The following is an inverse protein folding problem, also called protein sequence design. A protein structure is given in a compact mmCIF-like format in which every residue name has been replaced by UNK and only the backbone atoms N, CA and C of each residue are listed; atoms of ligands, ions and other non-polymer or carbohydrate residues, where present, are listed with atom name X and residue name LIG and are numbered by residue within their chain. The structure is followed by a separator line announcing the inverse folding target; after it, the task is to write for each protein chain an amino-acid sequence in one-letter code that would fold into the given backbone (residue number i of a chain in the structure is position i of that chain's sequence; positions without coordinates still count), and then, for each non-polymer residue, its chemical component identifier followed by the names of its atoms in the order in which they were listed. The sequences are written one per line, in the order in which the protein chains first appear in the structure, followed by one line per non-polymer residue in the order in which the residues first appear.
data_IF_358063051115
#
_entry.id   IF_358063051115
#
_cell.length_a   1.000
_cell.length_b   1.000
_cell.length_c   1.000
_cell.angle_alpha   90.00
_cell.angle_beta   90.00
_cell.angle_gamma   90.00
#
_symmetry.space_group_name_H-M   'P 1'
#
loop_
_entity.id
_entity.type
_entity.pdbx_description
1 polymer ?
#
# COMPACT_ATOMS: atom_id res chain seq x y z
N UNK A 1 25.46 -24.99 -16.83
CA UNK A 1 24.80 -23.61 -17.16
C UNK A 1 23.42 -23.64 -16.19
N UNK A 2 23.01 -23.16 -15.42
CA UNK A 2 22.04 -23.00 -14.53
C UNK A 2 20.96 -21.71 -15.39
N UNK A 3 20.33 -21.96 -16.14
CA UNK A 3 19.36 -20.71 -16.87
C UNK A 3 18.54 -20.21 -16.09
N UNK A 4 19.19 -18.98 -15.48
CA UNK A 4 18.17 -18.25 -14.68
C UNK A 4 17.15 -17.54 -15.78
N UNK A 5 16.03 -17.76 -15.52
CA UNK A 5 14.66 -17.06 -15.95
C UNK A 5 15.34 -15.63 -15.88
N UNK A 6 14.54 -14.91 -16.69
CA UNK A 6 15.25 -13.26 -16.70
C UNK A 6 14.03 -12.75 -15.70
N UNK A 7 13.67 -11.87 -14.85
CA UNK A 7 13.13 -11.11 -13.85
C UNK A 7 11.67 -10.60 -14.77
N UNK A 8 11.99 -10.03 -15.62
CA UNK A 8 10.67 -9.91 -16.67
C UNK A 8 9.96 -10.16 -17.12
N UNK A 9 10.69 -11.78 -17.00
CA UNK A 9 9.70 -13.03 -17.34
C UNK A 9 8.99 -13.35 -16.23
N UNK A 10 8.90 -13.79 -15.34
CA UNK A 10 8.46 -13.79 -14.15
C UNK A 10 7.05 -12.96 -13.92
N UNK A 11 7.49 -11.26 -14.36
CA UNK A 11 6.74 -10.38 -13.96
C UNK A 11 5.59 -10.13 -14.77
N UNK A 12 5.71 -11.07 -16.16
CA UNK A 12 4.75 -10.57 -17.13
C UNK A 12 4.14 -12.24 -17.12
N UNK A 13 4.26 -13.34 -16.25
CA UNK A 13 3.62 -14.33 -16.39
C UNK A 13 2.99 -14.38 -14.77
N UNK A 14 3.40 -13.15 -14.18
CA UNK A 14 2.79 -12.76 -12.82
C UNK A 14 1.50 -12.34 -12.72
N UNK A 15 1.65 -11.30 -13.97
CA UNK A 15 0.59 -10.14 -14.25
C UNK A 15 -0.20 -11.04 -15.39
N UNK A 16 -0.32 -12.06 -15.90
CA UNK A 16 -1.00 -13.15 -16.56
C UNK A 16 -1.76 -14.04 -15.67
N UNK A 17 -1.05 -13.97 -14.95
CA UNK A 17 -2.15 -15.20 -13.98
C UNK A 17 -2.51 -14.47 -12.84
N UNK A 18 -2.40 -12.63 -12.52
CA UNK A 18 -3.17 -12.03 -11.73
C UNK A 18 -4.41 -11.18 -12.93
N UNK A 19 -4.32 -11.61 -13.69
CA UNK A 19 -5.38 -10.84 -15.10
C UNK A 19 -5.53 -9.33 -14.85
N UNK A 20 -3.58 -9.22 -15.19
CA UNK A 20 -3.77 -7.18 -14.77
C UNK A 20 -2.40 -6.90 -15.94
N UNK A 21 -2.51 -7.68 -17.12
CA UNK A 21 -1.56 -7.00 -18.41
C UNK A 21 -2.20 -5.71 -18.47
N UNK A 22 -3.18 -5.57 -18.61
CA UNK A 22 -3.48 -4.17 -19.07
C UNK A 22 -3.02 -3.03 -18.20
N UNK A 23 -3.03 -3.29 -16.36
CA UNK A 23 -2.51 -2.51 -15.89
C UNK A 23 -0.73 -2.43 -15.92
N UNK A 24 0.03 -3.13 -16.46
CA UNK A 24 1.85 -3.68 -16.58
C UNK A 24 1.66 -2.42 -17.51
N UNK A 25 1.13 -2.50 -18.68
CA UNK A 25 1.48 -1.40 -19.89
C UNK A 25 1.35 0.12 -19.74
N UNK A 26 0.39 0.37 -18.68
CA UNK A 26 0.66 1.52 -18.01
C UNK A 26 2.37 1.83 -16.62
N UNK A 27 2.44 1.01 -16.19
CA UNK A 27 3.37 0.85 -15.82
C UNK A 27 4.70 0.67 -16.28
N UNK A 28 5.20 1.50 -17.59
CA UNK A 28 6.18 1.10 -17.73
C UNK A 28 7.51 1.71 -16.86
N UNK A 29 8.27 0.56 -17.17
CA UNK A 29 9.37 1.31 -15.72
C UNK A 29 10.71 0.50 -16.38
N UNK A 30 11.88 1.54 -16.57
CA UNK A 30 13.58 0.71 -16.77
C UNK A 30 14.31 0.58 -15.77
N UNK A 31 14.34 -1.12 -15.70
CA UNK A 31 14.87 -1.60 -14.63
C UNK A 31 16.23 -1.45 -14.93
N UNK A 32 17.22 -1.76 -14.15
CA UNK A 32 18.53 -2.08 -13.84
C UNK A 32 18.46 -3.35 -13.91
N UNK A 33 19.62 -4.35 -14.82
CA UNK A 33 19.76 -5.73 -14.95
C UNK A 33 20.50 -6.08 -13.90
N UNK A 34 20.62 -5.16 -12.60
CA UNK A 34 21.59 -5.64 -11.37
C UNK A 34 20.69 -5.30 -10.18
N UNK A 35 19.18 -5.03 -10.45
CA UNK A 35 18.39 -5.63 -9.65
C UNK A 35 18.20 -6.28 -8.89
N UNK A 36 17.94 -6.58 -7.46
CA UNK A 36 17.02 -8.13 -6.92
C UNK A 36 15.68 -8.49 -7.17
N UNK A 37 15.21 -9.16 -6.80
CA UNK A 37 13.67 -9.22 -7.35
C UNK A 37 12.94 -9.04 -6.32
N UNK A 38 12.95 -8.29 -5.08
CA UNK A 38 12.42 -6.89 -4.27
C UNK A 38 12.82 -5.83 -5.09
N UNK A 39 13.79 -5.55 -5.37
CA UNK A 39 13.95 -4.36 -6.06
C UNK A 39 13.47 -4.09 -7.44
N UNK A 40 13.12 -4.99 -8.29
CA UNK A 40 12.50 -5.31 -8.85
C UNK A 40 10.80 -4.73 -8.96
N UNK A 41 10.59 -5.16 -8.09
CA UNK A 41 8.92 -5.07 -7.33
C UNK A 41 8.72 -3.93 -6.54
N UNK A 42 9.55 -3.27 -6.03
CA UNK A 42 9.53 -2.12 -5.06
C UNK A 42 9.55 -0.96 -6.48
N UNK A 43 10.16 -1.24 -7.46
CA UNK A 43 10.36 -0.17 -8.38
C UNK A 43 9.58 -0.04 -9.18
N UNK A 44 8.63 -1.10 -9.73
CA UNK A 44 7.30 -1.44 -10.35
C UNK A 44 6.22 -0.16 -9.04
N UNK A 45 6.14 -1.10 -8.07
CA UNK A 45 5.37 -0.31 -6.79
C UNK A 45 5.85 1.35 -6.79
N UNK A 46 6.40 1.60 -6.92
CA UNK A 46 7.10 2.87 -6.60
C UNK A 46 6.80 3.77 -7.58
N UNK A 47 6.60 3.19 -9.14
CA UNK A 47 6.23 4.06 -10.74
C UNK A 47 4.88 4.26 -10.85
N UNK A 48 4.24 2.79 -10.10
CA UNK A 48 2.63 2.79 -10.51
C UNK A 48 2.09 3.90 -9.19
N UNK A 49 2.74 3.88 -8.42
CA UNK A 49 2.17 4.76 -7.39
C UNK A 49 2.35 6.10 -7.38
N UNK A 50 3.56 6.56 -8.45
CA UNK A 50 3.07 7.50 -8.82
C UNK A 50 2.79 8.24 -10.11
N UNK A 51 2.49 7.17 -10.67
CA UNK A 51 1.44 7.25 -11.48
C UNK A 51 0.12 7.55 -11.02
N UNK A 52 -0.21 6.86 -9.68
CA UNK A 52 -1.50 7.40 -8.94
C UNK A 52 -1.19 8.72 -8.36
N UNK A 53 -0.15 9.18 -7.97
CA UNK A 53 -0.08 10.64 -7.65
C UNK A 53 -0.61 11.83 -8.16
N UNK A 54 0.27 11.36 -9.49
CA UNK A 54 0.23 12.29 -10.46
C UNK A 54 -1.57 12.94 -11.13
N UNK A 55 -1.86 11.07 -11.45
CA UNK A 55 -3.32 10.82 -11.60
C UNK A 55 -4.47 12.22 -10.74
N UNK A 56 -3.87 11.96 -9.44
CA UNK A 56 -4.82 11.58 -8.35
C UNK A 56 -4.93 10.54 -7.37
N UNK A 57 -4.35 10.40 -6.28
CA UNK A 57 -4.94 9.45 -5.42
C UNK A 57 -5.92 9.21 -4.99
N UNK A 58 -6.49 7.99 -4.91
CA UNK A 58 -7.72 7.42 -4.78
C UNK A 58 -8.45 8.22 -3.41
N UNK A 59 -9.59 8.96 -3.32
CA UNK A 59 -10.19 8.70 -1.91
C UNK A 59 -11.81 8.13 -2.12
N UNK A 60 -12.23 8.18 -0.25
CA UNK A 60 -13.31 7.53 -0.05
C UNK A 60 -13.63 7.85 0.99
N UNK A 61 -15.20 7.99 1.56
CA UNK A 61 -16.30 8.29 2.31
C UNK A 61 -15.46 7.41 3.34
N UNK A 62 -15.72 8.07 4.54
CA UNK A 62 -14.92 7.09 5.86
C UNK A 62 -15.76 7.77 6.78
N UNK A 63 -16.65 6.86 7.35
CA UNK A 63 -17.22 7.49 8.69
C UNK A 63 -16.38 7.59 9.64
N UNK A 64 -17.00 8.70 10.48
CA UNK A 64 -15.74 9.30 11.73
C UNK A 64 -16.83 9.69 12.58
N UNK A 65 -16.22 9.63 13.96
CA UNK A 65 -17.12 9.63 15.02
C UNK A 65 -16.44 10.10 16.09
N UNK A 66 -16.81 11.62 16.08
CA UNK A 66 -16.17 12.67 16.84
C UNK A 66 -16.77 13.41 17.71
N UNK A 67 -16.00 14.44 18.52
CA UNK A 67 -16.34 15.00 19.99
C UNK A 67 -16.31 16.25 19.48
N UNK A 68 -16.95 17.31 18.79
CA UNK A 68 -17.07 18.51 17.76
C UNK A 68 -18.28 19.61 18.58
N UNK A 69 -17.40 20.75 18.53
CA UNK A 69 -18.01 22.23 18.71
C UNK A 69 -19.06 22.45 17.81
N UNK A 70 -18.48 22.47 15.97
CA UNK A 70 -19.49 22.40 15.56
C UNK A 70 -20.40 21.50 14.70
N UNK A 71 -21.30 20.97 14.95
CA UNK A 71 -22.21 19.89 14.35
C UNK A 71 -21.91 19.59 12.95
N UNK A 72 -21.48 18.23 13.02
CA UNK A 72 -21.40 17.76 11.27
C UNK A 72 -21.92 16.96 11.18
N UNK A 73 -22.73 16.63 10.40
CA UNK A 73 -23.37 14.87 9.94
C UNK A 73 -24.69 14.96 10.90
N UNK A 74 -24.34 13.34 11.65
CA UNK A 74 -25.40 13.10 12.54
C UNK A 74 -25.28 13.57 13.94
N UNK A 75 -25.92 13.68 14.92
CA UNK A 75 -25.94 13.76 16.51
C UNK A 75 -25.74 12.42 16.90
N UNK A 76 -25.03 12.12 17.75
CA UNK A 76 -25.09 10.71 18.53
C UNK A 76 -25.34 11.39 20.21
N UNK A 77 -26.82 11.40 20.09
CA UNK A 77 -27.41 11.77 21.72
C UNK A 77 -26.82 11.03 22.79
N UNK A 78 -26.76 10.05 22.89
CA UNK A 78 -26.50 8.92 23.56
C UNK A 78 -25.50 9.40 24.49
N UNK A 79 -24.13 9.13 23.13
CA UNK A 79 -22.76 9.30 23.59
C UNK A 79 -22.38 10.48 24.08
N UNK A 80 -23.09 11.76 23.80
CA UNK A 80 -23.06 13.01 23.63
C UNK A 80 -23.38 12.93 25.44
N UNK A 81 -24.49 12.69 25.82
CA UNK A 81 -25.06 12.98 27.06
C UNK A 81 -24.39 12.07 28.35
N UNK A 82 -23.95 10.80 27.73
CA UNK A 82 -22.87 9.90 28.63
C UNK A 82 -21.58 10.44 28.73
N UNK A 83 -21.21 11.04 27.98
CA UNK A 83 -19.72 11.72 28.16
C UNK A 83 -19.98 13.21 28.40
N UNK A 84 -21.15 13.91 28.73
CA UNK A 84 -21.15 15.54 29.29
C UNK A 84 -20.72 16.36 28.57
N UNK A 85 -21.05 15.99 27.10
CA UNK A 85 -20.31 16.74 25.78
C UNK A 85 -21.02 18.10 25.29
N UNK A 86 -22.51 18.31 25.73
CA UNK A 86 -23.28 19.71 26.12
C UNK A 86 -22.59 20.23 26.95
N UNK A 87 -22.39 19.88 28.01
CA UNK A 87 -21.52 21.19 28.82
C UNK A 87 -20.25 21.89 28.41
N UNK A 88 -19.94 21.45 27.47
CA UNK A 88 -18.59 21.69 26.90
C UNK A 88 -19.26 22.18 25.74
N UNK A 89 -20.35 22.63 25.62
CA UNK A 89 -20.63 23.37 23.85
C UNK A 89 -20.41 22.12 22.79
N UNK A 90 -19.85 21.17 22.97
CA UNK A 90 -19.61 20.22 22.14
C UNK A 90 -20.93 18.98 22.14
N UNK A 91 -20.67 18.08 20.66
CA UNK A 91 -21.72 17.39 20.50
C UNK A 91 -20.74 16.18 19.87
N UNK A 92 -21.21 15.09 20.28
CA UNK A 92 -20.52 13.11 20.01
C UNK A 92 -21.34 13.50 17.88
N UNK A 93 -20.90 13.45 17.19
CA UNK A 93 -21.30 13.57 15.43
C UNK A 93 -20.69 12.52 14.94
N UNK A 94 -21.59 11.86 13.94
CA UNK A 94 -20.91 10.46 13.26
C UNK A 94 -21.38 11.56 11.69
N UNK A 95 -20.20 11.71 11.08
CA UNK A 95 -20.21 12.18 9.31
C UNK A 95 -19.40 11.30 8.40
N UNK A 96 -19.54 11.63 7.26
CA UNK A 96 -18.69 11.17 6.57
C UNK A 96 -17.66 11.79 5.94
N UNK A 97 -16.33 11.64 6.62
CA UNK A 97 -15.18 12.17 6.17
C UNK A 97 -14.80 12.15 4.52
N UNK A 98 -14.48 12.31 3.38
CA UNK A 98 -13.97 12.38 1.88
C UNK A 98 -12.33 12.32 2.10
N UNK A 99 -11.98 11.05 2.64
CA UNK A 99 -10.22 11.35 2.80
C UNK A 99 -9.16 10.49 2.06
N UNK A 100 -8.41 10.26 1.66
CA UNK A 100 -6.96 9.28 1.24
C UNK A 100 -6.83 8.69 2.11
N UNK A 101 -7.36 8.40 3.35
CA UNK A 101 -7.14 7.34 4.31
C UNK A 101 -7.65 6.27 3.68
N UNK A 102 -7.82 6.06 2.81
CA UNK A 102 -8.59 4.58 2.36
C UNK A 102 -7.89 3.08 2.37
N UNK A 103 -8.54 1.88 2.74
CA UNK A 103 -7.63 0.47 2.94
C UNK A 103 -6.31 0.09 1.30
N UNK A 104 -6.66 0.96 0.73
CA UNK A 104 -5.80 0.04 -0.88
C UNK A 104 -4.45 1.16 -0.47
N UNK A 105 -4.96 3.02 -0.19
CA UNK A 105 -3.58 3.94 0.18
C UNK A 105 -2.85 3.37 1.49
N UNK A 106 -3.71 2.60 2.74
CA UNK A 106 -2.85 2.35 3.89
C UNK A 106 -2.05 1.05 3.47
N UNK A 107 -2.75 0.20 2.30
CA UNK A 107 -1.98 -0.69 2.17
C UNK A 107 -0.75 -0.69 0.97
N UNK A 108 -0.37 0.39 0.59
CA UNK A 108 0.46 1.04 -0.25
C UNK A 108 1.88 1.67 0.77
N UNK A 109 0.95 2.72 1.27
CA UNK A 109 1.62 3.26 3.05
C UNK A 109 2.48 1.58 3.39
N UNK A 110 1.54 0.95 3.76
CA UNK A 110 2.07 0.10 4.93
C UNK A 110 3.27 -0.85 4.16
N UNK A 111 3.22 -1.19 3.13
CA UNK A 111 4.35 -2.26 2.19
C UNK A 111 5.44 -1.09 2.23
N UNK A 112 5.50 0.11 2.09
CA UNK A 112 6.54 1.13 1.98
C UNK A 112 7.28 0.80 3.24
N UNK A 113 6.76 1.57 3.87
CA UNK A 113 7.15 1.29 5.29
C UNK A 113 8.08 -0.08 5.42
N UNK A 114 7.69 -1.34 5.31
CA UNK A 114 8.37 -2.93 5.27
C UNK A 114 9.08 -2.27 4.38
N UNK A 115 9.75 -2.23 3.06
CA UNK A 115 10.44 -1.91 2.17
C UNK A 115 11.79 -1.11 3.00
N UNK A 116 11.12 0.20 3.92
CA UNK A 116 12.09 1.18 4.11
C UNK A 116 12.96 0.13 5.51
N UNK A 117 12.63 -0.74 5.88
CA UNK A 117 13.30 -1.44 6.95
C UNK A 117 14.38 -2.54 6.41
N UNK A 118 14.16 -2.70 4.92
CA UNK A 118 15.49 -3.86 4.63
C UNK A 118 16.93 -2.71 3.92
N UNK A 119 17.90 -3.46 5.09
CA UNK A 119 18.75 -2.51 5.29
C UNK A 119 20.06 -2.31 3.38
N UNK A 120 19.85 -3.31 3.02
CA UNK A 120 20.32 -4.04 1.64
C UNK A 120 20.07 -3.07 0.25
N UNK A 121 18.53 -2.30 0.38
CA UNK A 121 18.06 -1.58 -0.56
C UNK A 121 19.09 -1.05 -1.49
N UNK A 122 18.94 -0.87 -2.22
CA UNK A 122 20.02 0.13 -3.31
C UNK A 122 19.43 1.97 -2.63
N UNK A 123 20.39 2.17 -2.69
CA UNK A 123 20.43 3.80 -2.27
C UNK A 123 19.23 4.63 -2.82
N UNK A 124 19.41 4.84 -4.20
CA UNK A 124 19.01 5.47 -5.34
C UNK A 124 17.58 5.18 -5.12
N UNK A 125 16.84 3.79 -5.18
CA UNK A 125 15.66 3.31 -4.56
C UNK A 125 14.74 3.88 -3.38
N UNK A 126 15.84 3.62 -2.14
CA UNK A 126 15.58 4.15 -1.01
C UNK A 126 14.83 5.72 -1.07
N UNK A 127 16.09 6.44 -1.79
CA UNK A 127 15.41 7.82 -1.47
C UNK A 127 14.02 7.88 -2.90
N UNK A 128 13.82 7.71 -3.48
CA UNK A 128 12.92 7.55 -4.35
C UNK A 128 11.56 7.32 -3.65
N UNK A 129 11.70 5.88 -2.81
CA UNK A 129 10.23 5.46 -2.04
C UNK A 129 10.43 6.41 -0.92
N UNK A 130 11.32 6.91 -0.20
CA UNK A 130 11.28 8.01 0.84
C UNK A 130 10.74 9.13 0.32
N UNK A 131 10.69 9.75 -0.89
CA UNK A 131 9.52 10.60 -1.40
C UNK A 131 8.20 10.55 -1.95
N UNK A 132 7.85 9.26 -2.14
CA UNK A 132 6.75 8.47 -2.74
C UNK A 132 5.93 8.61 -1.19
N UNK A 133 6.80 8.23 0.00
CA UNK A 133 6.00 7.48 0.87
C UNK A 133 5.64 9.33 1.65
N UNK A 134 5.97 10.12 1.35
CA UNK A 134 5.30 11.21 1.77
C UNK A 134 4.17 11.78 1.55
N UNK A 135 3.73 11.33 0.45
CA UNK A 135 2.20 11.84 0.18
C UNK A 135 1.49 10.77 0.95
N UNK A 136 1.60 9.86 1.78
CA UNK A 136 0.78 9.26 2.61
C UNK A 136 0.81 9.31 4.04
N UNK A 137 1.51 10.72 4.48
CA UNK A 137 1.71 11.12 5.75
C UNK A 137 0.18 11.06 6.52
N UNK A 138 -0.77 11.58 5.99
CA UNK A 138 -2.21 11.53 6.86
C UNK A 138 -2.95 10.25 6.34
N UNK A 139 -2.33 8.94 5.88
CA UNK A 139 -2.88 7.95 5.86
C UNK A 139 -2.77 6.82 6.96
N UNK A 140 -3.44 5.95 7.39
CA UNK A 140 -3.02 5.16 8.51
C UNK A 140 -2.22 4.40 7.98
N UNK A 141 -1.94 3.02 8.93
CA UNK A 141 -1.26 1.83 8.59
C UNK A 141 -2.02 1.04 8.54
N UNK A 142 -2.09 -0.22 7.61
CA UNK A 142 -2.83 -1.45 8.14
C UNK A 142 -2.02 -3.32 7.28
N UNK A 143 -2.44 -3.95 8.89
CA UNK A 143 -1.87 -4.91 7.88
C UNK A 143 -2.36 -5.30 6.63
N UNK A 144 -1.14 -6.21 5.76
CA UNK A 144 -1.38 -6.41 4.75
C UNK A 144 -1.53 -8.07 4.51
N UNK A 145 -2.71 -8.45 4.12
CA UNK A 145 -2.65 -9.93 4.10
C UNK A 145 -3.94 -10.29 2.89
N UNK A 146 -3.89 -11.71 2.76
CA UNK A 146 -4.71 -11.49 1.40
C UNK A 146 -6.72 -11.50 1.88
N UNK A 147 -6.83 -11.22 3.24
CA UNK A 147 -8.02 -11.03 3.51
C UNK A 147 -8.35 -9.71 3.10
N UNK A 148 -7.75 -8.96 3.38
CA UNK A 148 -7.36 -7.04 3.92
C UNK A 148 -7.87 -7.06 2.33
N UNK A 149 -6.65 -7.26 1.17
CA UNK A 149 -6.60 -7.00 -0.23
C UNK A 149 -7.77 -7.28 -0.68
N UNK A 150 -8.53 -8.76 -0.70
CA UNK A 150 -9.57 -9.44 -1.31
C UNK A 150 -11.46 -8.12 -0.75
N UNK A 151 -11.16 -7.63 0.28
CA UNK A 151 -12.08 -7.08 0.70
C UNK A 151 -12.06 -5.22 0.63
N UNK A 152 -10.79 -5.15 -0.49
CA UNK A 152 -10.97 -3.85 -1.25
C UNK A 152 -11.46 -3.80 -2.71
N UNK A 153 -12.51 -2.86 -2.91
CA UNK A 153 -13.33 -2.58 -3.81
C UNK A 153 -12.85 -2.11 -4.75
N UNK A 154 -12.54 -2.09 -5.87
CA UNK A 154 -12.01 -1.27 -7.01
C UNK A 154 -13.01 -1.19 -8.32
N UNK A 155 -13.05 -0.34 -8.43
CA UNK A 155 -13.51 0.37 -9.78
C UNK A 155 -12.73 0.76 -11.51
N UNK A 156 -13.44 1.48 -12.64
CA UNK A 156 -12.67 1.45 -13.18
C UNK A 156 -12.21 2.50 -13.53
N UNK A 157 -12.32 3.79 -12.21
CA UNK A 157 -11.16 4.75 -12.26
C UNK A 157 -9.98 4.11 -11.48
N UNK A 158 -10.01 3.21 -10.57
CA UNK A 158 -8.86 3.10 -9.72
C UNK A 158 -8.29 1.75 -10.13
N UNK A 159 -9.04 0.97 -11.43
CA UNK A 159 -8.09 -0.39 -11.61
C UNK A 159 -6.76 -1.17 -11.79
N UNK A 160 -5.41 0.67 -11.40
CA UNK A 160 -4.19 0.08 -11.36
C UNK A 160 -3.98 -0.44 -10.25
N UNK A 161 -4.58 0.12 -8.90
CA UNK A 161 -4.26 -0.68 -7.75
C UNK A 161 -4.39 -1.93 -7.55
N UNK A 162 -5.11 -2.63 -8.39
CA UNK A 162 -5.20 -4.12 -8.43
C UNK A 162 -3.77 -4.64 -8.61
N UNK A 163 -3.06 -4.38 -9.73
CA UNK A 163 -1.82 -4.68 -10.28
C UNK A 163 -0.84 -4.51 -8.38
N UNK A 164 -0.95 -2.97 -8.32
CA UNK A 164 -0.19 -2.27 -6.81
C UNK A 164 -0.27 -3.44 -6.03
N UNK A 165 -1.56 -3.70 -5.33
CA UNK A 165 -2.02 -4.85 -4.12
C UNK A 165 -1.34 -6.11 -4.48
N UNK A 166 -1.69 -6.48 -5.56
CA UNK A 166 -1.23 -8.00 -5.76
C UNK A 166 0.34 -7.98 -5.67
N UNK A 167 1.50 -7.00 -5.90
CA UNK A 167 2.80 -6.93 -5.81
C UNK A 167 3.20 -6.80 -4.19
N UNK A 168 2.04 -5.78 -3.66
CA UNK A 168 2.57 -5.21 -2.21
C UNK A 168 2.09 -6.73 -1.56
N UNK A 169 1.31 -7.88 -1.70
CA UNK A 169 0.92 -9.06 -0.96
C UNK A 169 2.06 -9.86 -1.32
N UNK A 170 2.79 -10.10 -2.62
CA UNK A 170 3.83 -10.63 -3.25
C UNK A 170 5.13 -10.42 -2.10
N UNK A 171 5.29 -9.08 -1.98
CA UNK A 171 6.48 -8.75 -0.99
C UNK A 171 6.29 -8.79 0.00
N UNK A 172 5.08 -8.78 1.11
CA UNK A 172 4.65 -9.13 1.66
C UNK A 172 4.94 -10.83 2.59
N UNK A 173 4.45 -11.47 1.64
CA UNK A 173 4.52 -12.66 1.64
C UNK A 173 5.82 -13.59 1.53
N UNK A 174 6.89 -12.29 1.17
CA UNK A 174 8.43 -13.03 0.91
C UNK A 174 9.32 -12.67 1.77
N UNK A 175 9.12 -11.41 2.88
CA UNK A 175 9.56 -10.73 3.19
C UNK A 175 9.62 -11.46 4.46
N UNK A 176 10.95 -11.72 4.96
CA UNK A 176 11.46 -12.47 6.19
C UNK A 176 12.14 -12.32 7.41
N UNK A 177 11.72 -12.19 8.48
CA UNK A 177 12.50 -11.69 9.80
C UNK A 177 13.77 -12.84 10.22
N UNK A 178 14.80 -12.11 10.10
CA UNK A 178 16.25 -13.10 10.47
C UNK A 178 15.81 -12.93 12.33
N UNK A 179 16.00 -14.41 12.60
CA UNK A 179 15.37 -14.74 14.12
C UNK A 179 16.63 -14.31 15.37
N UNK A 180 18.04 -14.30 14.32
CA UNK A 180 19.26 -13.74 15.32
C UNK A 180 19.31 -12.45 15.49
N UNK A 181 18.75 -11.67 14.65
CA UNK A 181 19.41 -9.86 14.71
C UNK A 181 18.53 -9.17 14.40
N UNK A 182 17.13 -9.33 13.87
CA UNK A 182 15.90 -8.67 13.89
C UNK A 182 15.70 -8.08 12.48
N UNK A 183 16.53 -8.43 11.67
CA UNK A 183 16.80 -8.58 10.48
C UNK A 183 15.79 -8.15 9.68
N UNK A 184 15.37 -7.48 8.64
CA UNK A 184 14.10 -7.87 7.59
C UNK A 184 14.83 -7.99 6.48
N UNK A 185 14.64 -9.21 5.67
CA UNK A 185 15.39 -10.09 4.39
C UNK A 185 14.09 -9.90 3.62
N UNK A 186 14.36 -10.05 2.42
CA UNK A 186 13.01 -10.56 0.96
C UNK A 186 13.97 -11.77 0.70
N UNK A 187 13.02 -13.24 0.81
CA UNK A 187 13.35 -14.51 0.71
C UNK A 187 12.99 -14.48 -0.90
N UNK A 188 14.04 -14.67 -1.70
CA UNK A 188 13.89 -15.01 -3.38
C UNK A 188 13.19 -16.27 -3.66
N UNK A 189 11.81 -16.27 -4.22
CA UNK A 189 10.98 -18.19 -4.41
C UNK A 189 12.18 -18.24 -5.77
N UNK A 190 12.52 -17.45 -6.25
CA UNK A 190 13.43 -18.62 -7.46
C UNK A 190 14.59 -19.62 -7.02
N UNK A 191 14.98 -19.17 -5.34
CA UNK A 191 16.45 -19.83 -4.83
C UNK A 191 16.13 -21.29 -3.97
N UNK A 192 15.04 -21.34 -3.63
CA UNK A 192 14.63 -22.56 -2.81
C UNK A 192 14.95 -24.25 -3.48
N UNK A 193 16.27 -24.66 -3.40
CA UNK A 193 16.63 -25.82 -3.77
C UNK A 193 15.46 -27.09 -2.99
N UNK A 194 15.09 -27.35 -3.07
CA UNK A 194 14.83 -28.36 -2.52
C UNK A 194 15.26 -29.90 -3.20
#
# INVERSE_FOLDING_TARGET
MERKIPINNIYHMLCYAWDVLKEKDIVKVEIPDNYSMLEFFAKILNSGTNYLIRKGLDRGYIEENDELACIKGKIDFSNSLRKLSFYNAKAYCTYDNFTYDVLHNRVLKSTFNNILKIKDLDKELRKEITKTSRYFIDVGDTEINRKVIQSIKLNRNNHIYRLLLEICLLIKENLAINEKDGEVYFKDFVEDPR
#
